data_IF_603086056156
#
_entry.id   IF_603086056156
#
_cell.length_a   1.000
_cell.length_b   1.000
_cell.length_c   1.000
_cell.angle_alpha   90.00
_cell.angle_beta   90.00
_cell.angle_gamma   90.00
#
_symmetry.space_group_name_H-M   'P 1'
#
loop_
_entity.id
_entity.type
_entity.pdbx_description
1 polymer ?
#
# COMPACT_ATOMS: atom_id res chain seq x y z
N UNK A 1 -4.18 -12.58 -11.53
CA UNK A 1 -5.07 -12.72 -10.72
C UNK A 1 -4.88 -12.90 -9.27
N UNK A 2 -4.23 -13.43 -8.93
CA UNK A 2 -3.63 -13.78 -7.50
C UNK A 2 -2.75 -12.43 -7.36
N UNK A 3 -1.90 -12.14 -7.98
CA UNK A 3 -1.31 -10.40 -7.82
C UNK A 3 -2.17 -9.28 -7.42
N UNK A 4 -3.24 -9.47 -8.32
CA UNK A 4 -4.28 -8.37 -8.02
C UNK A 4 -5.28 -8.26 -7.03
N UNK A 5 -5.56 -9.50 -6.79
CA UNK A 5 -6.01 -9.91 -5.38
C UNK A 5 -4.93 -9.29 -4.15
N UNK A 6 -4.02 -9.96 -4.09
CA UNK A 6 -3.47 -9.42 -3.03
C UNK A 6 -2.79 -8.36 -3.24
N UNK A 7 -2.33 -7.16 -4.17
CA UNK A 7 -2.43 -6.04 -4.09
C UNK A 7 -3.68 -4.86 -3.98
N UNK A 8 -5.02 -5.72 -4.18
CA UNK A 8 -6.21 -5.16 -3.44
C UNK A 8 -6.30 -4.96 -2.06
N UNK A 9 -5.92 -6.31 -1.28
CA UNK A 9 -5.79 -6.64 -0.14
C UNK A 9 -4.77 -5.68 0.88
N UNK A 10 -3.73 -5.63 0.16
CA UNK A 10 -2.74 -4.86 0.39
C UNK A 10 -2.69 -3.33 0.43
N UNK A 11 -3.88 -3.04 -0.54
CA UNK A 11 -4.12 -1.55 -0.55
C UNK A 11 -5.03 -1.43 0.24
N UNK A 12 -6.77 -2.22 1.01
CA UNK A 12 -7.10 -2.17 1.75
C UNK A 12 -6.88 -2.21 3.41
N UNK A 13 -5.60 -2.58 3.53
CA UNK A 13 -5.26 -3.04 4.97
C UNK A 13 -4.27 -1.75 5.31
N UNK A 14 -3.46 -1.03 4.31
CA UNK A 14 -3.14 0.61 4.42
C UNK A 14 -3.61 1.52 4.51
N UNK A 15 -5.11 1.20 3.56
CA UNK A 15 -6.13 2.40 3.68
C UNK A 15 -6.96 2.74 4.83
N UNK A 16 -7.60 1.41 5.67
CA UNK A 16 -7.78 1.45 6.63
C UNK A 16 -6.50 2.17 8.03
N UNK A 17 -6.02 1.71 8.02
CA UNK A 17 -4.66 1.99 8.66
C UNK A 17 -4.50 3.41 8.93
N UNK A 18 -4.08 3.81 7.72
CA UNK A 18 -3.70 5.30 7.53
C UNK A 18 -4.88 6.55 7.55
N UNK A 19 -6.07 6.07 7.07
CA UNK A 19 -7.50 6.87 7.85
C UNK A 19 -7.50 7.07 9.55
N UNK A 20 -7.33 5.63 10.00
CA UNK A 20 -7.78 5.41 11.47
C UNK A 20 -6.11 6.17 12.22
N UNK A 21 -4.81 6.85 11.14
CA UNK A 21 -4.41 7.70 11.71
C UNK A 21 -4.42 9.01 11.62
N UNK A 22 -5.05 9.45 10.59
CA UNK A 22 -5.48 10.82 10.13
C UNK A 22 -5.64 12.31 10.92
N UNK A 23 -6.37 11.42 11.83
CA UNK A 23 -6.43 12.54 13.14
C UNK A 23 -5.17 12.78 13.89
N UNK A 24 -4.60 11.89 14.63
CA UNK A 24 -3.03 11.59 14.80
C UNK A 24 -1.90 12.65 14.49
N UNK A 25 -1.89 12.62 12.86
CA UNK A 25 -0.52 12.96 12.54
C UNK A 25 -0.86 14.54 11.93
N UNK A 26 0.18 15.05 12.70
CA UNK A 26 0.58 16.30 12.08
C UNK A 26 0.78 16.77 10.77
N UNK A 27 1.57 15.92 10.09
CA UNK A 27 2.04 16.09 8.71
C UNK A 27 1.14 15.38 7.18
N UNK A 28 -0.02 15.98 7.35
CA UNK A 28 -1.09 15.47 6.55
C UNK A 28 -0.54 15.34 5.47
N UNK A 29 0.18 16.08 4.31
CA UNK A 29 0.49 15.77 2.92
C UNK A 29 1.34 14.26 2.53
N UNK A 30 2.14 13.63 3.53
CA UNK A 30 2.85 12.80 3.63
C UNK A 30 1.88 11.80 4.19
N UNK A 31 0.79 11.79 4.81
CA UNK A 31 -0.34 10.79 5.21
C UNK A 31 -1.12 11.14 3.37
N UNK A 32 -1.64 12.20 3.17
CA UNK A 32 -2.33 11.86 1.73
C UNK A 32 -1.71 10.91 0.93
N UNK A 33 -0.37 11.39 0.63
CA UNK A 33 0.53 10.71 -0.07
C UNK A 33 0.25 9.19 0.07
N UNK A 34 0.63 8.91 1.26
CA UNK A 34 0.10 7.40 1.42
C UNK A 34 -1.03 6.77 1.28
N UNK A 35 -1.65 7.61 1.40
CA UNK A 35 -3.53 6.98 0.85
C UNK A 35 -3.65 6.89 -0.63
N UNK A 36 -3.16 8.10 -1.09
CA UNK A 36 -3.28 8.08 -2.12
C UNK A 36 -2.76 7.01 -3.08
N UNK A 37 -1.22 7.03 -2.86
CA UNK A 37 -0.24 5.35 -3.34
C UNK A 37 -0.67 4.14 -3.28
N UNK A 38 -1.84 3.85 -1.37
CA UNK A 38 -2.54 2.85 -1.70
C UNK A 38 -3.78 2.69 -1.96
N UNK A 39 -4.59 3.68 -2.28
CA UNK A 39 -5.75 3.90 -3.09
C UNK A 39 -5.26 3.59 -4.93
N UNK A 40 -4.10 3.54 -5.60
CA UNK A 40 -3.51 3.45 -6.60
C UNK A 40 -3.74 1.85 -6.55
N UNK A 41 -2.59 1.68 -5.61
CA UNK A 41 -2.58 -0.08 -5.88
C UNK A 41 -4.12 -0.86 -5.57
N UNK A 42 -5.19 -0.44 -4.83
CA UNK A 42 -6.19 -1.36 -4.83
C UNK A 42 -7.10 -0.66 -6.50
N UNK A 43 -6.98 0.13 -7.48
CA UNK A 43 -7.19 0.58 -8.21
C UNK A 43 -6.90 -0.14 -9.38
N UNK A 44 -5.61 -0.57 -9.60
CA UNK A 44 -4.58 -1.10 -10.07
C UNK A 44 -5.19 -2.68 -9.60
N UNK A 45 -5.14 -2.86 -8.30
CA UNK A 45 -5.52 -4.45 -8.30
C UNK A 45 -6.81 -4.91 -8.51
N UNK A 46 -7.91 -4.07 -8.40
CA UNK A 46 -9.11 -4.33 -9.08
C UNK A 46 -9.35 -4.50 -10.53
N UNK A 47 -8.74 -3.34 -11.50
CA UNK A 47 -8.62 -3.46 -12.96
C UNK A 47 -7.70 -4.89 -13.53
N UNK A 48 -6.98 -5.54 -12.76
CA UNK A 48 -6.11 -6.38 -13.00
C UNK A 48 -6.95 -7.92 -12.97
N UNK A 49 -7.75 -7.81 -11.98
CA UNK A 49 -8.88 -8.87 -11.68
C UNK A 49 -9.98 -8.93 -12.85
N UNK A 50 -10.16 -7.94 -12.98
CA UNK A 50 -11.06 -7.62 -14.53
C UNK A 50 -10.45 -7.80 -15.78
N UNK A 51 -9.25 -7.85 -15.88
CA UNK A 51 -8.07 -7.91 -16.97
C UNK A 51 -8.33 -7.34 -17.63
N UNK A 52 -8.36 -6.05 -16.98
CA UNK A 52 -8.01 -4.66 -18.16
C UNK A 52 -6.83 -3.69 -18.30
N UNK A 53 -5.87 -4.23 -17.39
CA UNK A 53 -4.59 -3.69 -17.67
C UNK A 53 -3.55 -4.97 -17.15
N UNK A 54 -2.37 -4.87 -18.10
CA UNK A 54 -1.45 -5.56 -17.84
C UNK A 54 -0.60 -5.57 -16.76
N UNK A 55 -0.02 -6.58 -16.53
CA UNK A 55 0.97 -6.95 -15.22
C UNK A 55 2.33 -5.91 -15.28
N UNK A 56 2.40 -5.52 -16.42
CA UNK A 56 3.80 -4.11 -16.04
C UNK A 56 3.51 -2.77 -15.26
N UNK A 57 2.18 -2.73 -14.73
CA UNK A 57 1.41 -1.97 -14.26
C UNK A 57 1.33 -2.23 -12.78
N UNK A 58 1.25 -3.75 -12.30
CA UNK A 58 1.99 -3.85 -10.82
C UNK A 58 3.07 -3.33 -10.33
N UNK A 59 4.38 -3.56 -11.31
CA UNK A 59 5.80 -2.93 -10.87
C UNK A 59 5.71 -2.02 -10.60
N UNK A 60 5.08 -0.96 -11.47
CA UNK A 60 5.55 0.04 -10.98
C UNK A 60 4.11 0.82 -9.77
N UNK A 61 3.17 0.60 -9.71
CA UNK A 61 2.27 0.70 -8.72
C UNK A 61 2.92 -0.24 -7.02
N UNK A 62 3.55 -0.93 -7.32
CA UNK A 62 4.69 -2.09 -6.06
C UNK A 62 5.43 -0.63 -5.66
N UNK A 63 6.02 0.13 -6.87
CA UNK A 63 7.00 0.89 -6.53
C UNK A 63 6.64 2.02 -5.94
N UNK A 64 6.00 2.70 -6.41
CA UNK A 64 5.09 3.59 -5.66
C UNK A 64 4.47 3.72 -4.15
N UNK A 65 3.90 2.34 -3.92
CA UNK A 65 3.95 2.08 -2.67
C UNK A 65 4.87 2.04 -1.33
N UNK A 66 6.18 1.29 -2.45
CA UNK A 66 7.53 1.44 -1.76
C UNK A 66 8.06 3.04 -1.12
N UNK A 67 7.66 3.71 -2.02
CA UNK A 67 8.41 5.11 -2.01
C UNK A 67 7.42 6.02 -0.68
N UNK A 68 5.93 5.50 -1.17
CA UNK A 68 5.40 5.90 0.12
C UNK A 68 5.45 5.63 1.09
N UNK A 69 5.68 3.87 1.52
CA UNK A 69 6.26 3.11 2.51
C UNK A 69 7.19 3.93 3.70
N UNK A 70 8.38 4.08 2.67
CA UNK A 70 9.60 4.55 3.05
C UNK A 70 9.57 6.06 3.54
N UNK A 71 8.64 7.04 2.81
CA UNK A 71 8.52 8.20 3.38
C UNK A 71 7.36 8.73 4.75
N UNK A 72 6.77 7.50 4.41
CA UNK A 72 5.53 6.92 5.60
C UNK A 72 5.83 6.37 6.92
N UNK A 73 7.28 5.47 6.72
CA UNK A 73 7.60 5.16 7.77
C UNK A 73 8.44 5.90 8.70
N UNK A 74 9.14 6.94 8.30
CA UNK A 74 9.85 7.97 9.60
C UNK A 74 8.70 8.49 10.00
N UNK A 75 7.50 8.86 9.73
CA UNK A 75 6.73 9.38 10.90
C UNK A 75 5.29 8.23 11.34
N UNK A 76 5.09 7.43 10.81
CA UNK A 76 4.18 6.38 11.59
C UNK A 76 4.66 5.20 12.36
N UNK A 77 5.59 5.38 12.81
CA UNK A 77 6.68 4.45 13.65
C UNK A 77 6.06 4.89 14.82
N UNK A 78 6.20 6.60 15.01
CA UNK A 78 5.17 6.85 16.33
C UNK A 78 3.98 6.84 16.56
N UNK A 79 3.30 6.74 15.90
CA UNK A 79 1.84 6.81 16.13
C UNK A 79 0.82 5.10 15.76
N UNK A 80 1.63 4.42 14.75
CA UNK A 80 0.82 2.90 14.75
C UNK A 80 1.80 1.94 15.34
N UNK A 81 1.20 1.11 15.64
CA UNK A 81 2.15 0.00 16.21
C UNK A 81 3.08 -0.47 15.20
N UNK A 82 3.76 -0.83 15.95
CA UNK A 82 5.47 -1.13 15.08
C UNK A 82 4.59 -2.80 14.46
N UNK A 83 3.79 -3.65 14.88
CA UNK A 83 3.04 -4.71 14.16
C UNK A 83 2.68 -4.27 13.01
N UNK A 84 1.80 -3.40 13.03
CA UNK A 84 1.65 -3.47 11.62
C UNK A 84 2.11 -2.85 10.69
N UNK A 85 3.53 -2.17 10.92
CA UNK A 85 4.48 -1.59 9.86
C UNK A 85 5.13 -3.22 9.20
N UNK A 86 5.59 -4.27 10.34
CA UNK A 86 5.59 -5.11 9.91
C UNK A 86 5.17 -6.19 9.35
N UNK A 87 3.81 -6.23 9.93
CA UNK A 87 2.97 -7.14 9.39
C UNK A 87 2.88 -6.63 7.69
N UNK A 88 2.31 -5.47 7.06
CA UNK A 88 2.46 -4.48 6.01
C UNK A 88 3.70 -4.54 4.97
N UNK A 89 4.98 -4.51 5.64
CA UNK A 89 6.07 -4.99 5.23
C UNK A 89 6.42 -6.08 4.47
N UNK A 90 5.84 -7.32 5.51
CA UNK A 90 6.00 -8.76 5.35
C UNK A 90 5.11 -9.05 4.60
N UNK A 91 3.65 -8.12 4.18
CA UNK A 91 2.91 -8.55 3.12
C UNK A 91 3.72 -8.02 2.27
N UNK A 92 3.78 -6.72 1.86
CA UNK A 92 4.67 -6.44 0.70
C UNK A 92 5.39 -7.07 -0.13
N UNK A 93 6.68 -7.77 0.69
CA UNK A 93 7.59 -8.83 0.15
C UNK A 93 6.73 -9.95 0.00
N UNK A 94 5.72 -10.73 0.09
CA UNK A 94 4.68 -11.93 0.01
C UNK A 94 4.21 -11.18 -1.77
N UNK A 95 3.82 -10.02 -1.38
CA UNK A 95 3.14 -9.73 -2.75
C UNK A 95 4.32 -9.82 -4.33
N UNK A 96 5.50 -8.90 -3.43
CA UNK A 96 6.47 -9.11 -4.34
C UNK A 96 7.34 -10.36 -5.18
N UNK A 97 7.00 -11.44 -4.00
CA UNK A 97 7.50 -12.95 -4.72
C UNK A 97 6.80 -13.93 -5.14
N UNK A 98 5.25 -13.51 -5.18
CA UNK A 98 3.98 -14.22 -5.52
C UNK A 98 3.50 -13.65 -6.80
N UNK A 99 3.75 -12.22 -6.91
CA UNK A 99 3.32 -11.36 -7.92
C UNK A 99 4.01 -11.33 -9.61
N UNK A 100 5.29 -12.23 -9.34
CA UNK A 100 6.00 -12.65 -10.31
C UNK A 100 6.22 -14.38 -10.31
#
# INVERSE_FOLDING_TARGET
>A
MISGSLLLLYSLINLISGAAVWHKIKMKNVLAFYLAAHLLCGITGALMIGHLISEPYFIITLCLALVSRFLNGFFLFHHVHIMHHIMTATFFLVILLIGY
#
